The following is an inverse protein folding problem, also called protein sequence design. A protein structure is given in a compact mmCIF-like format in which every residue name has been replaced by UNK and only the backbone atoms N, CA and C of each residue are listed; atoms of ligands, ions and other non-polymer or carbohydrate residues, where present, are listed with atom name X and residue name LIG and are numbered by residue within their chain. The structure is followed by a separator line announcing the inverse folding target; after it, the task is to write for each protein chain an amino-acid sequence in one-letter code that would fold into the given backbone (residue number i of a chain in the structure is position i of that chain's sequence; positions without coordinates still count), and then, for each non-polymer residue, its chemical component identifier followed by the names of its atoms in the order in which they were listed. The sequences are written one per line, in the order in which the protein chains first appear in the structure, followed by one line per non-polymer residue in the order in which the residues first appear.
data_IF_539709603266
#
_entry.id   IF_539709603266
#
_cell.length_a   1.000
_cell.length_b   1.000
_cell.length_c   1.000
_cell.angle_alpha   90.00
_cell.angle_beta   90.00
_cell.angle_gamma   90.00
#
_symmetry.space_group_name_H-M   'P 1'
#
loop_
_entity.id
_entity.type
_entity.pdbx_description
1 polymer ?
#
# COMPACT_ATOMS: atom_id res chain seq x y z
N UNK A 1 -56.63 46.47 49.90
CA UNK A 1 -55.76 45.61 49.65
C UNK A 1 -55.35 45.96 48.43
N UNK A 2 -53.60 46.50 48.72
CA UNK A 2 -52.96 46.82 47.86
C UNK A 2 -51.84 45.73 47.29
N UNK A 3 -52.13 44.93 45.68
CA UNK A 3 -51.25 44.51 45.16
C UNK A 3 -50.28 45.04 44.78
N UNK A 4 -48.82 44.11 44.82
CA UNK A 4 -47.79 44.94 44.09
C UNK A 4 -47.31 44.46 43.02
N UNK A 5 -47.30 44.92 41.90
CA UNK A 5 -46.72 44.32 40.64
C UNK A 5 -44.99 44.14 41.08
N UNK A 6 -44.51 43.06 40.82
CA UNK A 6 -43.07 43.09 40.39
C UNK A 6 -42.92 42.73 39.08
N UNK A 7 -42.21 43.81 38.71
CA UNK A 7 -41.55 44.19 36.94
C UNK A 7 -40.19 43.13 37.14
N UNK A 8 -40.09 42.20 36.36
CA UNK A 8 -39.01 41.71 36.24
C UNK A 8 -37.68 41.64 35.18
N UNK A 9 -36.84 42.73 35.03
CA UNK A 9 -36.02 42.81 33.72
C UNK A 9 -35.30 41.61 33.34
N UNK A 10 -35.60 41.03 32.67
CA UNK A 10 -34.48 40.13 32.00
C UNK A 10 -33.45 40.72 31.26
N UNK A 11 -32.41 40.95 31.31
CA UNK A 11 -31.43 41.33 30.93
C UNK A 11 -30.64 40.27 29.88
N UNK A 12 -30.84 40.60 28.70
CA UNK A 12 -30.47 39.17 27.33
C UNK A 12 -29.31 39.88 27.20
N UNK A 13 -27.72 38.95 27.92
CA UNK A 13 -26.94 39.21 27.67
C UNK A 13 -26.86 38.55 25.81
N UNK A 14 -25.63 39.66 25.62
CA UNK A 14 -25.94 38.72 23.53
C UNK A 14 -23.65 38.67 23.48
N UNK A 15 -24.29 37.06 23.26
CA UNK A 15 -22.78 36.42 23.19
C UNK A 15 -22.08 36.94 22.35
N UNK A 16 -21.18 37.78 21.52
CA UNK A 16 -20.32 38.12 20.55
C UNK A 16 -19.52 36.94 20.29
N UNK A 17 -19.99 36.44 18.70
CA UNK A 17 -19.35 35.36 18.54
C UNK A 17 -17.62 36.01 18.90
N UNK A 18 -17.11 34.64 19.14
CA UNK A 18 -15.31 35.02 19.30
C UNK A 18 -14.67 34.79 17.67
N UNK A 19 -14.22 35.54 17.16
CA UNK A 19 -13.72 35.40 16.03
C UNK A 19 -12.41 34.68 16.10
N UNK A 20 -12.73 33.42 15.02
CA UNK A 20 -11.55 32.81 15.08
C UNK A 20 -10.26 33.30 14.72
N UNK A 21 -9.19 32.84 15.43
CA UNK A 21 -7.93 33.45 14.85
C UNK A 21 -7.06 32.43 14.21
N UNK A 22 -7.05 33.43 13.30
CA UNK A 22 -6.11 32.68 12.14
C UNK A 22 -4.77 32.15 12.75
N UNK A 23 -4.85 30.66 12.44
CA UNK A 23 -3.51 29.95 12.84
C UNK A 23 -2.20 31.03 12.07
N UNK A 24 -0.83 31.25 13.22
CA UNK A 24 -0.09 31.76 12.83
C UNK A 24 0.44 30.85 11.54
N UNK A 25 0.96 31.59 10.80
CA UNK A 25 2.18 31.17 9.77
C UNK A 25 3.11 30.28 9.81
N UNK A 26 3.62 29.08 10.05
CA UNK A 26 5.06 28.31 10.21
C UNK A 26 6.15 28.63 10.28
N UNK A 27 7.27 28.13 10.80
CA UNK A 27 7.95 28.72 10.73
C UNK A 27 9.45 27.94 10.24
N UNK A 28 9.80 28.48 9.17
CA UNK A 28 10.85 27.50 8.56
C UNK A 28 12.16 27.16 9.26
N UNK A 29 12.22 25.98 9.39
CA UNK A 29 12.98 25.57 10.55
C UNK A 29 14.36 24.66 9.32
N UNK A 30 15.59 25.97 9.87
CA UNK A 30 17.16 25.96 9.67
C UNK A 30 17.62 24.45 9.65
N UNK A 31 17.48 23.58 10.83
CA UNK A 31 18.11 22.43 11.05
C UNK A 31 17.55 21.59 10.07
N UNK A 32 16.29 21.23 9.52
CA UNK A 32 15.80 20.56 8.71
C UNK A 32 16.08 21.01 7.22
N UNK A 33 16.05 22.41 6.99
CA UNK A 33 16.65 22.70 5.91
C UNK A 33 18.29 22.50 5.08
N UNK A 34 18.93 22.43 6.35
CA UNK A 34 20.15 21.82 6.26
C UNK A 34 20.39 20.47 6.09
N UNK A 35 19.66 19.64 6.92
CA UNK A 35 19.72 18.12 6.98
C UNK A 35 19.04 17.63 5.17
N UNK A 36 18.27 18.19 5.00
CA UNK A 36 17.38 17.78 4.06
C UNK A 36 16.81 18.56 2.43
N UNK A 37 16.82 19.76 2.76
CA UNK A 37 16.42 20.68 1.78
C UNK A 37 18.06 21.09 0.93
N UNK A 38 18.91 21.04 1.64
CA UNK A 38 20.07 21.58 1.14
C UNK A 38 20.60 20.80 0.30
N UNK A 39 20.63 19.19 0.50
CA UNK A 39 21.34 17.84 -0.12
C UNK A 39 20.53 18.07 -1.97
N UNK A 40 19.09 18.41 -1.59
CA UNK A 40 18.34 18.31 -2.82
C UNK A 40 19.27 19.62 -3.78
N UNK A 41 19.79 20.82 -3.44
CA UNK A 41 20.45 21.64 -4.41
C UNK A 41 21.31 20.88 -5.15
N UNK A 42 22.27 20.13 -4.21
CA UNK A 42 23.54 19.55 -5.26
C UNK A 42 23.70 18.12 -5.49
N UNK A 43 22.35 17.78 -5.71
CA UNK A 43 22.22 16.56 -5.86
C UNK A 43 21.97 15.93 -7.66
N UNK A 44 22.41 15.46 -8.59
CA UNK A 44 22.91 15.33 -10.27
C UNK A 44 21.68 14.13 -10.20
N UNK A 45 20.95 14.76 -11.02
CA UNK A 45 19.54 13.80 -11.63
C UNK A 45 19.86 13.62 -12.81
N UNK A 46 19.46 12.54 -13.84
CA UNK A 46 19.57 12.19 -14.90
C UNK A 46 18.76 13.24 -15.92
N UNK A 47 19.10 13.67 -16.66
CA UNK A 47 18.66 14.74 -17.73
C UNK A 47 18.57 16.35 -17.24
N UNK A 48 18.92 16.17 -16.00
CA UNK A 48 19.12 17.98 -15.30
C UNK A 48 20.04 18.40 -15.06
N UNK A 49 20.73 19.67 -14.80
CA UNK A 49 21.50 19.88 -13.96
C UNK A 49 21.40 19.78 -12.84
N UNK A 50 22.65 20.08 -11.91
CA UNK A 50 22.25 20.10 -9.93
C UNK A 50 21.66 21.57 -10.17
N UNK A 51 20.73 21.82 -9.33
CA UNK A 51 20.19 23.17 -8.80
C UNK A 51 21.88 24.73 -9.03
N UNK A 52 22.64 24.18 -7.91
CA UNK A 52 23.51 24.88 -7.87
C UNK A 52 24.71 25.33 -9.24
N UNK A 53 24.28 24.26 -9.89
CA UNK A 53 25.40 24.80 -11.11
C UNK A 53 24.84 26.02 -11.95
N UNK A 54 23.56 26.13 -11.94
CA UNK A 54 23.01 27.35 -12.53
C UNK A 54 22.68 28.54 -11.57
N UNK A 55 22.36 28.14 -10.33
CA UNK A 55 22.31 29.13 -9.52
C UNK A 55 23.16 29.69 -8.51
N UNK A 56 24.85 28.95 -8.63
CA UNK A 56 25.54 29.29 -8.17
C UNK A 56 26.49 30.58 -8.86
N UNK A 57 25.88 30.56 -10.17
CA UNK A 57 26.28 32.18 -10.91
C UNK A 57 25.32 33.12 -11.33
N UNK A 58 25.14 33.78 -12.36
CA UNK A 58 24.63 34.70 -12.77
C UNK A 58 23.10 34.64 -12.71
N UNK A 59 22.05 34.39 -11.84
CA UNK A 59 20.71 34.14 -11.41
C UNK A 59 20.15 35.11 -10.14
N UNK A 60 18.94 36.08 -10.52
CA UNK A 60 18.57 36.25 -9.33
C UNK A 60 18.15 35.81 -7.62
N UNK A 61 18.66 34.42 -8.14
CA UNK A 61 18.85 33.70 -6.79
C UNK A 61 20.14 33.16 -6.63
N UNK A 62 20.52 33.69 -6.36
CA UNK A 62 22.52 32.83 -6.00
C UNK A 62 22.87 32.37 -4.86
N UNK A 63 22.87 31.13 -5.21
CA UNK A 63 23.73 30.50 -3.70
C UNK A 63 25.18 30.78 -3.50
N UNK A 64 25.33 30.45 -2.07
CA UNK A 64 26.73 30.41 -2.21
C UNK A 64 27.65 29.20 -2.66
N UNK A 65 28.91 29.74 -3.18
CA UNK A 65 29.53 28.07 -3.69
C UNK A 65 29.87 27.34 -2.90
N UNK A 66 30.05 26.16 -3.08
CA UNK A 66 31.04 25.39 -2.37
C UNK A 66 32.46 25.12 -2.45
N UNK A 67 32.83 24.93 -1.29
CA UNK A 67 34.24 24.80 -0.96
C UNK A 67 34.96 23.85 -2.50
N UNK A 68 36.24 24.15 -2.66
CA UNK A 68 37.00 23.12 -3.56
C UNK A 68 36.72 21.89 -2.85
N UNK A 69 36.44 20.73 -3.07
CA UNK A 69 36.17 19.31 -2.76
C UNK A 69 34.94 19.13 -1.59
N UNK A 70 33.96 20.28 -1.49
CA UNK A 70 33.37 19.90 -0.16
C UNK A 70 32.00 19.57 -0.76
N UNK A 71 31.22 18.59 -0.26
CA UNK A 71 29.87 18.05 -0.51
C UNK A 71 29.01 18.79 0.06
N UNK A 72 28.89 19.19 1.02
CA UNK A 72 28.22 20.51 1.53
C UNK A 72 28.82 21.86 1.77
N UNK A 73 27.67 22.93 2.19
CA UNK A 73 28.26 24.31 3.03
C UNK A 73 28.79 24.31 4.18
N UNK A 74 29.74 25.39 4.56
CA UNK A 74 29.85 25.73 5.87
C UNK A 74 28.68 25.89 6.39
N UNK A 75 28.73 25.88 8.10
CA UNK A 75 27.17 26.11 8.43
C UNK A 75 26.65 27.75 8.11
N UNK A 76 27.73 29.03 8.05
CA UNK A 76 27.44 30.30 7.79
C UNK A 76 27.18 30.23 6.51
N UNK A 77 27.64 29.66 5.49
CA UNK A 77 26.75 29.58 3.87
C UNK A 77 25.46 29.11 3.74
N UNK A 78 25.55 28.36 4.46
CA UNK A 78 23.87 27.59 4.60
C UNK A 78 22.95 28.70 5.00
N UNK A 79 23.20 29.11 6.22
CA UNK A 79 22.23 30.23 6.51
C UNK A 79 22.31 31.21 5.43
N UNK A 80 22.95 31.85 5.47
CA UNK A 80 22.86 32.60 3.62
C UNK A 80 21.95 32.03 2.52
N UNK A 81 21.84 30.77 2.26
CA UNK A 81 21.20 29.92 1.20
C UNK A 81 19.73 29.80 1.99
N UNK A 82 19.70 29.35 3.26
CA UNK A 82 18.37 29.30 4.13
C UNK A 82 17.94 30.32 3.63
N UNK A 83 18.20 31.74 3.99
CA UNK A 83 17.41 32.88 4.12
C UNK A 83 16.95 33.25 3.06
N UNK A 84 18.04 32.89 1.76
CA UNK A 84 17.89 33.47 0.21
C UNK A 84 16.89 32.40 0.00
N UNK A 85 16.48 31.33 0.27
CA UNK A 85 15.38 30.69 -0.45
C UNK A 85 14.29 30.45 0.55
N UNK A 86 14.02 30.64 2.06
CA UNK A 86 13.43 31.39 2.38
C UNK A 86 12.09 32.21 1.97
N UNK A 87 12.71 33.23 1.82
CA UNK A 87 12.10 34.32 0.65
C UNK A 87 11.99 33.75 -0.40
N UNK A 88 11.57 32.50 -1.12
CA UNK A 88 11.08 32.46 -2.12
C UNK A 88 9.53 30.99 -1.73
N UNK A 89 9.49 30.82 -0.37
CA UNK A 89 8.60 30.30 0.69
C UNK A 89 7.79 30.93 0.82
N UNK A 90 6.21 30.05 0.81
CA UNK A 90 5.06 30.62 1.50
C UNK A 90 5.08 29.98 2.68
N UNK A 91 5.40 30.68 3.70
CA UNK A 91 5.13 29.26 5.11
C UNK A 91 3.91 28.46 5.38
N UNK A 92 3.00 27.53 5.33
CA UNK A 92 2.10 26.93 5.03
C UNK A 92 1.75 26.72 3.72
N UNK A 93 2.28 27.12 2.61
CA UNK A 93 1.71 27.02 1.34
C UNK A 93 3.14 26.55 0.66
N UNK A 94 2.88 25.43 0.34
CA UNK A 94 3.84 24.71 -0.74
C UNK A 94 3.51 25.21 -2.18
N UNK A 95 2.03 25.01 -2.87
CA UNK A 95 1.64 25.45 -3.83
C UNK A 95 2.09 26.44 -4.55
N UNK A 96 1.71 27.71 -3.54
CA UNK A 96 2.10 29.33 -3.51
C UNK A 96 3.78 29.53 -3.79
N UNK A 97 4.34 28.86 -3.21
CA UNK A 97 6.06 28.50 -3.08
C UNK A 97 6.25 28.67 -4.24
N UNK A 98 7.07 29.94 -5.04
CA UNK A 98 8.00 29.95 -5.83
C UNK A 98 9.43 29.04 -6.00
N UNK A 99 10.00 28.64 -4.58
CA UNK A 99 10.65 27.61 -4.79
C UNK A 99 10.42 25.89 -5.46
N UNK A 100 9.04 25.81 -5.10
CA UNK A 100 8.70 24.28 -5.65
C UNK A 100 7.87 24.57 -6.80
N UNK A 101 7.29 25.84 -6.58
CA UNK A 101 6.29 26.03 -8.55
C UNK A 101 7.11 26.06 -9.88
N UNK A 102 8.17 26.72 -9.52
CA UNK A 102 8.77 27.19 -10.87
C UNK A 102 9.78 26.13 -11.36
N UNK A 103 10.04 24.78 -10.19
CA UNK A 103 10.88 23.98 -11.45
C UNK A 103 10.07 22.43 -11.60
N UNK A 104 8.81 22.56 -10.97
CA UNK A 104 7.70 21.86 -11.61
C UNK A 104 7.40 22.03 -13.11
N UNK A 105 7.29 20.55 -13.16
CA UNK A 105 6.17 20.41 -14.39
C UNK A 105 4.81 21.13 -14.75
N UNK A 106 4.29 21.87 -15.97
CA UNK A 106 3.26 22.59 -15.65
C UNK A 106 1.86 21.62 -15.45
N UNK A 107 2.32 20.70 -16.26
CA UNK A 107 0.73 19.52 -15.92
C UNK A 107 0.91 19.09 -14.59
N UNK A 108 1.44 19.29 -13.32
CA UNK A 108 1.58 19.19 -12.13
C UNK A 108 1.38 20.36 -11.25
N UNK A 109 1.08 21.30 -12.23
CA UNK A 109 0.65 23.06 -11.48
C UNK A 109 1.99 23.60 -11.45
N UNK A 110 3.25 23.74 -12.27
CA UNK A 110 4.06 24.39 -11.57
C UNK A 110 4.28 25.57 -12.98
N UNK A 111 5.03 26.64 -12.64
CA UNK A 111 5.10 27.70 -13.92
C UNK A 111 5.12 27.08 -15.61
N UNK A 112 4.85 28.00 -16.18
CA UNK A 112 5.06 27.55 -17.70
C UNK A 112 6.81 27.60 -18.02
N UNK A 113 7.69 28.38 -17.65
CA UNK A 113 9.09 28.74 -17.71
C UNK A 113 9.84 28.69 -16.84
N UNK A 114 11.39 28.14 -16.75
CA UNK A 114 12.31 28.21 -15.63
C UNK A 114 13.74 27.46 -16.80
N UNK A 115 14.20 28.65 -16.84
CA UNK A 115 15.17 28.15 -17.88
C UNK A 115 15.94 27.20 -17.24
N UNK A 116 16.26 26.72 -15.88
CA UNK A 116 17.52 25.61 -15.58
C UNK A 116 16.18 24.19 -16.15
N UNK A 117 15.09 24.28 -16.69
CA UNK A 117 14.63 23.02 -17.15
C UNK A 117 13.39 22.80 -15.58
N UNK A 118 12.57 21.43 -16.13
CA UNK A 118 11.45 21.15 -14.93
C UNK A 118 12.46 20.18 -13.84
N UNK A 119 12.55 19.88 -12.77
CA UNK A 119 13.25 19.33 -12.39
C UNK A 119 11.89 18.12 -11.51
N UNK A 120 11.10 18.81 -11.54
CA UNK A 120 9.45 17.29 -10.71
C UNK A 120 8.83 17.79 -11.70
N UNK A 121 8.72 16.00 -12.43
CA UNK A 121 6.97 15.92 -13.44
C UNK A 121 6.29 16.09 -12.51
N UNK A 122 5.91 15.33 -10.96
CA UNK A 122 4.96 15.46 -9.82
C UNK A 122 5.08 15.86 -8.64
N UNK A 123 4.12 16.50 -8.44
CA UNK A 123 4.41 17.20 -6.79
C UNK A 123 4.03 15.62 -5.51
N UNK A 124 4.13 14.31 -6.20
CA UNK A 124 4.74 13.00 -5.62
C UNK A 124 6.37 12.95 -5.53
N UNK A 125 7.04 13.63 -6.52
CA UNK A 125 8.33 13.40 -6.41
C UNK A 125 8.86 13.54 -4.79
N UNK A 126 9.78 12.73 -4.50
CA UNK A 126 10.28 12.90 -2.61
C UNK A 126 11.32 14.04 -2.80
N UNK A 127 11.86 14.27 -3.65
CA UNK A 127 12.36 16.22 -3.13
C UNK A 127 11.11 17.43 -3.54
N UNK A 128 10.32 17.32 -4.07
CA UNK A 128 9.79 18.12 -3.93
C UNK A 128 8.73 18.26 -2.65
N UNK A 129 8.32 16.94 -2.35
CA UNK A 129 7.09 16.83 -1.21
C UNK A 129 8.81 17.00 0.22
N UNK A 130 10.25 16.95 0.26
CA UNK A 130 10.30 17.29 1.50
C UNK A 130 10.63 18.44 1.18
N UNK A 131 11.11 19.95 -0.07
CA UNK A 131 10.62 20.91 0.05
C UNK A 131 9.25 21.21 0.42
N UNK A 132 8.25 20.32 0.19
CA UNK A 132 6.52 20.79 0.63
C UNK A 132 6.30 21.02 1.66
N UNK A 133 6.73 19.59 2.22
CA UNK A 133 7.38 19.73 4.38
C UNK A 133 8.06 20.71 4.84
N UNK A 134 9.00 21.37 4.40
CA UNK A 134 9.66 22.41 4.79
C UNK A 134 8.99 23.56 5.01
N UNK A 135 8.25 23.70 3.78
CA UNK A 135 7.21 24.46 3.27
C UNK A 135 6.09 24.52 4.71
N UNK A 136 5.64 23.68 5.18
CA UNK A 136 4.82 23.33 6.15
C UNK A 136 5.48 23.58 7.33
N UNK A 137 6.75 23.85 7.65
CA UNK A 137 7.15 24.10 8.73
C UNK A 137 7.40 22.60 9.54
N UNK A 138 7.84 21.82 8.75
CA UNK A 138 8.66 20.61 9.50
C UNK A 138 10.09 20.65 9.93
N UNK A 139 10.28 20.38 11.07
CA UNK A 139 11.50 19.94 11.62
C UNK A 139 12.14 18.71 12.02
N UNK A 140 13.67 18.44 12.03
CA UNK A 140 14.06 17.28 12.43
C UNK A 140 13.58 16.15 12.97
N UNK A 141 12.53 16.78 14.42
CA UNK A 141 12.09 16.21 15.56
C UNK A 141 10.81 15.65 14.93
N UNK A 142 10.21 16.38 13.80
CA UNK A 142 8.55 15.89 13.53
C UNK A 142 9.09 14.95 12.28
N UNK A 143 10.25 15.25 11.40
CA UNK A 143 10.59 14.47 10.40
C UNK A 143 11.41 13.38 10.63
N UNK A 144 11.39 13.37 12.15
CA UNK A 144 11.53 11.81 12.72
C UNK A 144 10.63 10.56 11.61
N UNK A 145 11.51 9.56 11.21
CA UNK A 145 10.46 8.67 10.26
C UNK A 145 9.53 8.11 11.49
N UNK A 146 8.09 7.84 11.16
CA UNK A 146 7.24 7.22 12.13
C UNK A 146 7.64 6.05 12.48
N UNK A 147 7.70 6.09 13.83
CA UNK A 147 7.86 4.61 14.15
C UNK A 147 6.68 3.64 13.92
N UNK A 148 6.87 2.87 12.39
CA UNK A 148 6.42 2.20 11.79
C UNK A 148 5.77 0.90 13.05
N UNK A 149 4.79 0.44 13.02
CA UNK A 149 3.72 -0.54 13.78
C UNK A 149 3.57 -1.77 12.59
N UNK A 150 3.33 -2.86 13.25
CA UNK A 150 2.45 -3.63 11.94
C UNK A 150 0.94 -3.53 12.22
N UNK A 151 0.58 -3.87 11.42
CA UNK A 151 -0.94 -3.24 10.79
C UNK A 151 -1.53 -4.57 9.91
N UNK A 152 -2.74 -4.57 10.27
CA UNK A 152 -3.45 -5.40 9.04
C UNK A 152 -4.21 -4.67 8.98
N UNK A 153 -3.92 -4.66 7.03
CA UNK A 153 -4.97 -3.97 6.19
C UNK A 153 -6.08 -4.53 5.79
N UNK A 154 -7.30 -4.50 6.35
CA UNK A 154 -8.53 -5.30 5.60
C UNK A 154 -9.31 -4.85 4.54
N UNK A 155 -9.76 -5.30 3.25
CA UNK A 155 -10.55 -4.36 2.55
C UNK A 155 -11.68 -5.07 2.46
N UNK A 156 -13.25 -4.56 2.22
CA UNK A 156 -14.00 -4.70 2.49
C UNK A 156 -14.94 -4.74 1.24
N UNK A 157 -15.41 -5.70 0.32
CA UNK A 157 -15.83 -5.83 -0.71
C UNK A 157 -16.93 -5.41 -1.17
N UNK A 158 -18.18 -5.35 -0.09
CA UNK A 158 -19.04 -4.81 -0.34
C UNK A 158 -19.52 -3.65 0.41
N UNK A 159 -18.45 -3.31 0.70
CA UNK A 159 -18.70 -1.70 1.28
C UNK A 159 -17.90 -0.75 0.39
N UNK A 160 -17.61 0.45 1.17
CA UNK A 160 -16.60 1.73 1.27
C UNK A 160 -15.47 2.23 1.53
N UNK A 161 -15.00 1.23 2.39
CA UNK A 161 -13.87 1.00 3.68
C UNK A 161 -13.12 0.36 3.32
N UNK A 162 -11.64 0.62 4.28
CA UNK A 162 -10.65 -0.38 4.76
C UNK A 162 -10.64 -0.09 5.95
N UNK A 163 -10.43 -1.39 6.88
CA UNK A 163 -10.13 -1.19 7.73
C UNK A 163 -8.46 -1.58 8.25
N UNK A 164 -7.77 -0.68 9.29
CA UNK A 164 -6.80 -0.30 9.80
C UNK A 164 -7.15 -1.40 11.27
N UNK A 165 -6.06 -2.91 11.44
CA UNK A 165 -6.17 -3.66 12.93
C UNK A 165 -5.18 -3.76 13.52
N UNK A 166 -4.69 -3.40 14.63
CA UNK A 166 -3.84 -3.66 15.46
C UNK A 166 -3.47 -4.82 15.95
N UNK A 167 -2.37 -5.68 15.62
CA UNK A 167 -2.07 -6.90 16.11
C UNK A 167 -2.00 -7.07 17.86
N UNK A 168 -1.55 -6.00 18.10
CA UNK A 168 -0.87 -5.69 20.26
C UNK A 168 -1.97 -5.90 20.35
N UNK A 169 -3.26 -5.31 20.23
CA UNK A 169 -4.50 -5.35 20.54
C UNK A 169 -5.81 -5.64 20.03
N UNK A 170 -5.64 -6.70 18.68
CA UNK A 170 -6.76 -7.17 17.95
C UNK A 170 -8.00 -6.54 18.04
N UNK A 171 -7.73 -4.75 17.45
CA UNK A 171 -8.46 -3.97 17.58
C UNK A 171 -8.72 -3.60 16.55
N UNK A 172 -9.98 -2.69 15.48
CA UNK A 172 -9.72 -1.73 14.28
C UNK A 172 -9.46 -0.37 15.19
N UNK A 173 -8.14 0.16 14.43
CA UNK A 173 -7.39 1.81 14.48
C UNK A 173 -7.47 2.50 14.05
N UNK A 174 -8.44 1.83 12.63
CA UNK A 174 -8.15 3.42 11.85
C UNK A 174 -9.27 2.87 10.71
N UNK A 175 -9.83 3.85 9.85
CA UNK A 175 -10.37 3.53 8.52
C UNK A 175 -10.21 4.15 7.43
N UNK A 176 -10.27 3.60 6.33
CA UNK A 176 -10.05 4.57 5.34
C UNK A 176 -11.10 4.40 4.31
N UNK A 177 -11.86 5.62 4.14
CA UNK A 177 -13.43 5.92 3.50
C UNK A 177 -13.08 6.17 2.08
N UNK A 178 -14.41 5.64 1.35
CA UNK A 178 -14.24 6.49 -0.10
C UNK A 178 -13.89 5.54 -0.81
N UNK A 179 -13.13 4.11 -0.57
CA UNK A 179 -13.18 3.16 -1.81
C UNK A 179 -14.39 2.08 -1.79
N UNK A 180 -14.70 1.89 -2.40
CA UNK A 180 -15.86 1.33 -3.04
C UNK A 180 -15.34 -0.05 -3.89
N UNK A 181 -16.24 -1.13 -3.26
CA UNK A 181 -15.70 -2.44 -3.72
C UNK A 181 -14.06 -2.69 -3.39
N UNK A 182 -13.58 -2.40 -2.48
CA UNK A 182 -12.27 -2.22 -2.26
C UNK A 182 -11.77 -4.18 -2.78
N UNK A 183 -10.54 -4.23 -2.91
CA UNK A 183 -9.97 -5.46 -3.58
C UNK A 183 -8.79 -5.86 -2.89
N UNK A 184 -7.76 -5.74 -3.61
CA UNK A 184 -6.56 -5.60 -3.42
C UNK A 184 -6.05 -4.51 -2.27
N UNK A 185 -4.83 -4.68 -1.55
CA UNK A 185 -4.15 -3.93 -1.05
C UNK A 185 -2.58 -4.01 -1.24
N UNK A 186 -1.66 -3.48 -0.95
CA UNK A 186 -0.38 -3.44 -0.82
C UNK A 186 0.25 -2.07 -0.40
N UNK A 187 1.33 -2.35 0.64
CA UNK A 187 1.90 -1.18 0.88
C UNK A 187 3.22 -0.67 0.96
N UNK A 188 3.68 0.54 0.42
CA UNK A 188 4.96 0.90 0.40
C UNK A 188 5.86 0.41 1.40
N UNK A 189 7.12 -0.30 0.98
CA UNK A 189 8.56 -0.52 2.10
C UNK A 189 8.51 0.42 3.09
N UNK A 190 8.76 2.09 3.01
CA UNK A 190 8.60 2.96 3.76
C UNK A 190 7.30 3.36 4.59
N UNK A 191 6.52 2.62 4.84
CA UNK A 191 4.96 3.05 5.24
C UNK A 191 4.29 4.01 5.09
N UNK A 192 4.66 4.67 4.33
CA UNK A 192 3.51 6.02 3.79
C UNK A 192 2.95 5.58 3.00
N UNK A 193 2.67 4.85 2.35
CA UNK A 193 1.67 4.75 1.69
C UNK A 193 0.91 3.41 1.70
N UNK A 194 -0.33 3.48 1.48
CA UNK A 194 -1.59 2.37 0.81
C UNK A 194 -1.88 2.57 -0.61
N UNK A 195 -1.96 1.61 -0.86
CA UNK A 195 -2.47 1.11 -2.37
C UNK A 195 -3.19 0.31 -2.51
N UNK A 196 -5.09 0.61 -2.80
CA UNK A 196 -5.75 -0.68 -2.67
C UNK A 196 -6.36 -0.29 -3.92
N UNK A 197 -7.06 -1.76 -4.69
CA UNK A 197 -7.72 -1.17 -5.90
C UNK A 197 -9.04 -1.24 -5.45
N UNK A 198 -9.61 0.03 -6.54
CA UNK A 198 -11.33 -0.21 -6.27
C UNK A 198 -11.59 -0.42 -7.62
N UNK A 199 -12.74 -1.00 -7.32
CA UNK A 199 -12.67 -1.88 -8.52
C UNK A 199 -14.06 -1.58 -9.03
N UNK A 200 -14.87 -0.55 -8.17
CA UNK A 200 -16.03 0.20 -8.53
C UNK A 200 -15.74 1.44 -9.47
N UNK A 201 -14.42 2.33 -9.03
CA UNK A 201 -14.43 3.51 -9.80
C UNK A 201 -13.16 2.90 -11.23
N UNK A 202 -12.51 1.51 -11.34
CA UNK A 202 -11.83 1.09 -12.09
C UNK A 202 -10.48 1.71 -11.98
N UNK A 203 -10.39 2.31 -10.68
CA UNK A 203 -9.16 2.94 -9.95
C UNK A 203 -8.25 2.30 -9.23
N UNK A 204 -6.71 2.73 -9.09
CA UNK A 204 -5.91 2.27 -8.22
C UNK A 204 -5.98 3.54 -7.08
N UNK A 205 -6.28 3.05 -5.75
CA UNK A 205 -6.37 4.42 -4.91
C UNK A 205 -5.02 4.86 -4.33
N UNK A 206 -4.42 5.88 -3.91
CA UNK A 206 -3.51 5.88 -3.05
C UNK A 206 -3.79 6.71 -1.97
N UNK A 207 -3.08 6.05 -0.56
CA UNK A 207 -4.00 6.33 0.54
C UNK A 207 -2.23 6.85 1.43
N UNK A 208 -2.82 8.17 1.77
CA UNK A 208 -1.94 8.56 2.74
C UNK A 208 -1.92 7.32 4.53
N UNK A 209 -0.87 6.69 5.06
CA UNK A 209 -0.87 6.23 5.55
C UNK A 209 -1.15 6.78 7.20
N UNK A 210 -0.67 7.99 7.35
CA UNK A 210 -0.73 8.52 8.54
C UNK A 210 -2.32 9.30 8.89
N UNK A 211 -2.86 9.62 7.98
CA UNK A 211 -3.69 10.32 7.39
C UNK A 211 -5.12 9.26 7.52
N UNK A 212 -4.82 8.30 6.88
CA UNK A 212 -5.89 7.25 5.96
C UNK A 212 -6.95 7.73 5.48
N UNK A 213 -6.20 8.93 4.04
CA UNK A 213 -7.35 9.65 3.23
C UNK A 213 -6.52 9.42 2.55
N UNK A 214 -8.05 9.04 1.14
CA UNK A 214 -7.33 8.86 -0.62
C UNK A 214 -7.02 10.71 -0.63
N UNK A 215 -5.54 9.82 -1.21
CA UNK A 215 -5.00 10.99 -1.95
C UNK A 215 -4.69 11.26 -3.03
N UNK A 216 -4.60 10.36 -4.25
CA UNK A 216 -5.21 10.25 -5.65
C UNK A 216 -5.78 8.87 -6.45
N UNK A 217 -6.37 8.97 -7.37
CA UNK A 217 -6.66 7.69 -8.10
C UNK A 217 -6.11 7.65 -9.47
N UNK A 218 -5.37 6.43 -9.48
CA UNK A 218 -4.76 6.24 -10.98
C UNK A 218 -5.92 5.49 -11.89
N UNK A 219 -6.46 5.94 -12.60
CA UNK A 219 -7.23 5.09 -13.85
C UNK A 219 -6.38 3.90 -14.62
N UNK A 220 -7.49 2.87 -14.15
CA UNK A 220 -6.84 1.56 -14.73
C UNK A 220 -7.21 1.48 -16.29
N UNK A 221 -7.32 0.13 -16.85
CA UNK A 221 -7.36 -0.29 -17.97
C UNK A 221 -8.79 -0.93 -18.40
N UNK A 222 -9.01 -1.04 -17.05
CA UNK A 222 -10.57 -2.01 -16.24
C UNK A 222 -10.54 -1.87 -15.36
N UNK A 223 -11.27 -2.92 -14.66
CA UNK A 223 -11.97 -3.53 -13.56
C UNK A 223 -10.85 -4.30 -12.76
N UNK A 224 -10.27 -3.94 -11.51
CA UNK A 224 -8.60 -4.26 -11.03
C UNK A 224 -9.54 -5.68 -10.04
N UNK A 225 -8.09 -6.04 -9.97
CA UNK A 225 -8.86 -7.89 -8.40
C UNK A 225 -7.14 -7.36 -7.87
N UNK A 226 -6.64 -8.17 -7.29
CA UNK A 226 -5.59 -7.90 -6.36
C UNK A 226 -4.27 -7.16 -7.25
N UNK A 227 -3.58 -6.29 -5.80
CA UNK A 227 -2.56 -6.44 -6.55
C UNK A 227 -1.11 -6.40 -5.92
N UNK A 228 -0.27 -6.27 -6.39
CA UNK A 228 1.45 -6.35 -5.53
C UNK A 228 2.69 -5.32 -5.70
N UNK A 229 3.00 -4.97 -5.10
CA UNK A 229 4.25 -3.99 -4.95
C UNK A 229 5.39 -4.70 -5.38
N UNK A 230 6.55 -3.90 -5.98
CA UNK A 230 7.96 -4.57 -6.21
C UNK A 230 8.34 -3.98 -4.50
N UNK A 231 9.87 -4.71 -4.42
CA UNK A 231 10.60 -4.35 -3.37
C UNK A 231 10.68 -3.86 -3.22
N UNK A 232 11.54 -2.87 -3.58
CA UNK A 232 11.84 -1.10 -3.76
C UNK A 232 10.74 -0.25 -3.85
N UNK A 233 9.15 -0.67 -3.34
CA UNK A 233 8.30 0.37 -4.08
C UNK A 233 7.63 1.02 -5.26
N UNK A 234 8.90 0.97 -5.96
CA UNK A 234 8.83 1.62 -7.25
C UNK A 234 7.49 1.48 -8.28
N UNK A 235 6.89 0.07 -8.30
CA UNK A 235 5.73 -0.16 -9.19
C UNK A 235 4.97 -1.17 -8.34
N UNK A 236 3.79 -0.54 -8.52
CA UNK A 236 2.61 -1.59 -8.21
C UNK A 236 1.95 -2.47 -9.44
N UNK A 237 1.56 -3.99 -9.36
CA UNK A 237 1.13 -4.50 -10.55
C UNK A 237 -0.04 -4.83 -10.07
N UNK A 238 -0.94 -4.53 -10.82
CA UNK A 238 -2.65 -4.28 -10.80
C UNK A 238 -3.09 -5.78 -11.79
N UNK A 239 -4.00 -6.45 -11.12
CA UNK A 239 -4.70 -7.38 -12.12
C UNK A 239 -5.73 -7.21 -12.53
N UNK A 240 -6.23 -7.15 -13.80
CA UNK A 240 -6.64 -6.43 -14.51
C UNK A 240 -8.09 -7.76 -15.26
N UNK A 241 -9.12 -7.45 -14.26
CA UNK A 241 -9.91 -9.16 -14.09
C UNK A 241 -10.80 -9.41 -15.21
N UNK A 242 -10.70 -8.17 -16.91
CA UNK A 242 -11.61 -8.25 -17.39
C UNK A 242 -10.69 -8.85 -18.88
N UNK A 243 -11.34 -9.32 -19.81
CA UNK A 243 -11.17 -9.90 -21.19
C UNK A 243 -10.73 -8.67 -21.82
N UNK A 244 -9.21 -8.62 -22.81
CA UNK A 244 -8.80 -9.35 -22.54
C UNK A 244 -7.59 -10.10 -21.69
N UNK A 245 -7.51 -9.18 -20.93
CA UNK A 245 -6.66 -9.35 -19.85
C UNK A 245 -5.33 -8.81 -19.35
N UNK A 246 -5.27 -7.92 -18.37
CA UNK A 246 -3.91 -7.22 -18.40
C UNK A 246 -3.13 -7.07 -16.94
N UNK A 247 -1.77 -7.00 -16.78
CA UNK A 247 -1.46 -6.71 -16.20
C UNK A 247 -0.72 -4.83 -15.38
N UNK A 248 -1.74 -4.13 -15.10
CA UNK A 248 -1.44 -2.70 -15.10
C UNK A 248 -0.31 -2.40 -14.12
N UNK A 249 0.93 -1.39 -14.77
CA UNK A 249 1.86 -0.91 -14.04
C UNK A 249 1.91 0.20 -13.63
N UNK A 250 1.89 0.45 -12.08
CA UNK A 250 1.81 2.13 -11.97
C UNK A 250 3.27 2.12 -11.13
N UNK A 251 3.46 3.22 -11.70
CA UNK A 251 5.06 3.75 -11.21
C UNK A 251 4.42 4.86 -10.29
N UNK A 252 5.14 4.15 -9.03
CA UNK A 252 4.63 5.02 -7.60
C UNK A 252 5.61 6.37 -7.54
N UNK A 253 6.47 7.19 -7.76
CA UNK A 253 7.30 8.12 -7.44
C UNK A 253 6.11 8.90 -8.39
N UNK A 254 5.73 9.00 -9.53
CA UNK A 254 4.86 9.83 -10.42
C UNK A 254 3.14 9.48 -10.02
N UNK A 255 2.84 8.72 -9.70
CA UNK A 255 1.01 7.53 -9.39
C UNK A 255 0.50 7.97 -10.54
N UNK A 256 1.21 7.11 -11.26
CA UNK A 256 0.69 7.26 -12.85
C UNK A 256 1.09 5.59 -13.54
N UNK A 257 -0.24 5.52 -14.28
CA UNK A 257 -0.43 4.24 -15.03
C UNK A 257 1.17 4.20 -15.93
N UNK A 258 2.48 3.28 -15.57
CA UNK A 258 3.43 3.50 -16.42
C UNK A 258 3.46 2.64 -18.23
N UNK A 259 2.27 1.53 -17.78
CA UNK A 259 2.30 0.33 -18.68
C UNK A 259 1.32 0.04 -18.69
N UNK A 260 0.63 -1.15 -19.69
CA UNK A 260 -0.27 -2.18 -19.49
C UNK A 260 0.37 -3.46 -20.36
N UNK A 261 0.49 -4.62 -19.43
CA UNK A 261 1.03 -5.67 -19.78
C UNK A 261 0.29 -6.68 -20.26
N UNK A 262 0.12 -7.63 -21.65
CA UNK A 262 -1.26 -8.50 -22.32
C UNK A 262 -0.57 -9.98 -21.67
N UNK A 263 -2.23 -10.12 -20.79
CA UNK A 263 -2.07 -11.55 -20.36
C UNK A 263 -2.98 -12.05 -20.97
N UNK A 264 -3.19 -13.52 -20.96
CA UNK A 264 -3.76 -14.55 -21.42
C UNK A 264 -5.07 -14.40 -20.56
N UNK A 265 -6.38 -14.05 -21.29
CA UNK A 265 -7.13 -14.20 -20.02
C UNK A 265 -7.51 -13.15 -18.87
N UNK A 266 -8.63 -13.02 -18.44
CA UNK A 266 -8.92 -11.90 -17.29
C UNK A 266 -8.10 -12.68 -16.20
N UNK A 267 -7.35 -11.64 -15.44
CA UNK A 267 -6.22 -12.08 -14.37
C UNK A 267 -6.90 -11.61 -13.30
N UNK A 268 -6.72 -12.72 -12.14
CA UNK A 268 -7.29 -12.59 -11.11
C UNK A 268 -6.03 -11.98 -9.47
N UNK A 269 -4.98 -12.36 -9.82
CA UNK A 269 -4.19 -12.19 -9.05
C UNK A 269 -2.50 -11.99 -9.23
N UNK A 270 -2.18 -10.80 -8.81
CA UNK A 270 -0.65 -10.53 -9.05
C UNK A 270 0.00 -10.83 -7.77
N UNK A 271 1.56 -11.25 -8.06
CA UNK A 271 2.71 -11.89 -6.50
C UNK A 271 3.73 -11.37 -7.29
N UNK A 272 4.47 -10.54 -6.49
CA UNK A 272 6.01 -10.28 -6.62
C UNK A 272 6.64 -11.71 -5.77
N UNK A 273 7.44 -12.51 -6.43
CA UNK A 273 8.38 -13.39 -5.91
C UNK A 273 9.06 -12.96 -4.75
N UNK A 274 9.55 -13.78 -3.77
CA UNK A 274 10.54 -13.68 -2.49
C UNK A 274 11.39 -13.00 -2.70
N UNK A 275 12.09 -13.52 -3.92
CA UNK A 275 13.24 -12.85 -4.29
C UNK A 275 13.24 -11.55 -5.20
N UNK A 276 11.94 -10.74 -5.60
CA UNK A 276 11.69 -9.40 -6.24
C UNK A 276 11.97 -10.12 -7.52
N UNK A 277 12.26 -11.01 -8.39
CA UNK A 277 12.67 -11.10 -9.69
C UNK A 277 11.38 -10.66 -10.97
N UNK A 278 10.60 -11.55 -10.33
CA UNK A 278 9.28 -11.71 -11.38
C UNK A 278 7.82 -11.54 -10.31
N UNK A 279 7.30 -10.75 -11.28
CA UNK A 279 5.52 -10.77 -10.98
C UNK A 279 4.77 -12.00 -11.41
N UNK A 280 4.35 -12.72 -10.80
CA UNK A 280 3.07 -14.01 -11.19
C UNK A 280 1.92 -13.60 -11.43
N UNK A 281 1.31 -13.28 -12.68
CA UNK A 281 0.41 -12.93 -12.60
C UNK A 281 -0.99 -14.35 -12.99
N UNK A 282 -2.31 -14.31 -12.38
CA UNK A 282 -2.74 -15.87 -12.71
C UNK A 282 -4.32 -15.11 -13.31
N UNK A 283 -4.62 -16.03 -14.09
CA UNK A 283 -5.63 -15.82 -14.69
C UNK A 283 -6.85 -17.15 -14.74
N UNK A 284 -7.79 -16.62 -14.28
CA UNK A 284 -9.25 -18.07 -13.71
C UNK A 284 -9.35 -18.68 -15.45
N UNK A 285 -9.59 -17.55 -16.57
CA UNK A 285 -10.11 -17.88 -17.39
C UNK A 285 -9.23 -18.34 -18.30
N UNK A 286 -8.08 -17.84 -18.33
CA UNK A 286 -7.00 -18.53 -19.43
C UNK A 286 -6.59 -19.72 -18.86
N UNK A 287 -6.34 -19.87 -17.47
CA UNK A 287 -5.90 -21.42 -16.93
C UNK A 287 -4.32 -21.41 -16.55
N UNK A 288 -3.90 -20.17 -16.77
CA UNK A 288 -2.40 -20.15 -16.91
C UNK A 288 -1.89 -18.84 -15.53
N UNK A 289 -0.78 -19.38 -15.24
CA UNK A 289 0.19 -18.31 -14.46
C UNK A 289 1.12 -17.92 -15.23
N UNK A 290 1.38 -16.68 -15.91
CA UNK A 290 2.20 -15.94 -16.37
C UNK A 290 3.57 -15.49 -15.66
N UNK A 291 4.74 -15.56 -15.61
CA UNK A 291 5.99 -14.92 -14.88
C UNK A 291 6.34 -13.56 -15.90
N UNK A 292 6.36 -12.82 -15.12
CA UNK A 292 6.77 -11.09 -15.54
C UNK A 292 7.84 -10.59 -14.94
N UNK A 293 9.12 -10.79 -15.97
CA UNK A 293 10.23 -10.20 -15.18
C UNK A 293 10.35 -8.90 -14.96
N UNK A 294 10.45 -8.37 -13.38
CA UNK A 294 10.44 -6.97 -12.91
C UNK A 294 11.23 -5.77 -13.48
N UNK A 295 12.78 -6.20 -13.98
CA UNK A 295 13.45 -5.57 -14.60
C UNK A 295 13.16 -4.89 -16.38
N UNK A 296 12.45 -6.23 -16.81
CA UNK A 296 12.19 -5.68 -18.12
C UNK A 296 10.70 -5.49 -18.56
N UNK A 297 9.89 -5.62 -17.28
CA UNK A 297 8.58 -5.13 -17.61
C UNK A 297 7.88 -6.20 -18.84
N UNK A 298 8.45 -7.56 -19.28
CA UNK A 298 8.02 -8.26 -20.52
C UNK A 298 7.67 -9.73 -19.33
N UNK A 299 6.52 -10.85 -19.90
CA UNK A 299 6.27 -11.89 -20.00
C UNK A 299 7.70 -13.25 -20.21
N UNK A 300 7.84 -13.59 -19.15
CA UNK A 300 9.30 -14.20 -19.46
C UNK A 300 8.77 -15.90 -19.99
N UNK A 301 7.69 -16.65 -18.87
CA UNK A 301 7.18 -17.98 -19.20
C UNK A 301 5.80 -17.82 -18.79
N UNK A 302 5.04 -18.74 -18.86
CA UNK A 302 3.71 -19.23 -19.12
C UNK A 302 3.47 -20.69 -18.49
N UNK A 303 2.46 -20.44 -17.45
CA UNK A 303 2.08 -22.14 -16.96
C UNK A 303 0.54 -22.62 -17.41
N UNK A 304 0.61 -23.30 -18.09
CA UNK A 304 -0.46 -23.92 -18.10
C UNK A 304 -1.24 -24.96 -16.90
N UNK A 305 -2.58 -24.74 -16.95
CA UNK A 305 -3.47 -25.71 -15.50
C UNK A 305 -4.29 -26.26 -16.35
N UNK A 306 -5.11 -27.37 -15.91
CA UNK A 306 -6.23 -27.70 -16.81
C UNK A 306 -7.50 -26.73 -15.66
N UNK A 307 -7.38 -26.39 -14.67
CA UNK A 307 -8.55 -25.42 -14.08
C UNK A 307 -7.73 -23.81 -14.31
N UNK A 308 -8.91 -23.26 -13.63
CA UNK A 308 -8.62 -21.82 -13.50
C UNK A 308 -7.89 -21.49 -12.52
N UNK A 309 -6.81 -20.48 -12.23
CA UNK A 309 -5.84 -20.23 -11.24
C UNK A 309 -6.23 -19.35 -10.62
N UNK A 310 -6.28 -19.41 -9.72
CA UNK A 310 -6.64 -18.37 -8.11
C UNK A 310 -5.44 -18.07 -7.20
N UNK A 311 -5.54 -17.69 -6.06
CA UNK A 311 -4.64 -17.17 -5.61
C UNK A 311 -3.33 -18.32 -5.01
N UNK A 312 -2.02 -17.81 -4.87
CA UNK A 312 -1.16 -18.55 -4.63
C UNK A 312 -0.23 -17.54 -3.15
N UNK A 313 0.36 -18.87 -3.13
CA UNK A 313 1.73 -18.79 -1.90
C UNK A 313 3.06 -19.13 -2.44
N UNK A 314 4.37 -18.66 -1.63
CA UNK A 314 5.63 -18.81 -2.24
C UNK A 314 6.60 -19.51 -1.35
N UNK A 315 6.96 -20.23 -1.16
CA UNK A 315 7.84 -21.65 -0.25
C UNK A 315 9.23 -20.94 -1.29
N UNK A 316 10.17 -20.67 -0.22
CA UNK A 316 11.60 -20.11 -0.56
C UNK A 316 13.00 -20.96 -0.35
N UNK A 317 13.91 -20.62 -0.88
CA UNK A 317 15.06 -21.38 -0.57
C UNK A 317 15.92 -20.52 0.73
N UNK A 318 16.54 -21.31 1.15
CA UNK A 318 17.88 -20.41 2.14
C UNK A 318 17.99 -18.92 1.57
N UNK A 319 18.49 -18.92 -0.19
CA UNK A 319 19.14 -17.87 -0.20
C UNK A 319 18.19 -16.93 -0.44
N UNK A 320 17.01 -16.96 -0.25
CA UNK A 320 15.91 -16.20 -0.54
C UNK A 320 15.09 -16.56 -1.75
N UNK A 321 15.23 -16.99 -3.18
CA UNK A 321 14.78 -18.02 -3.97
C UNK A 321 13.40 -18.81 -4.19
N UNK A 322 12.48 -18.33 -5.16
CA UNK A 322 11.38 -19.10 -5.16
C UNK A 322 11.95 -20.68 -5.19
N UNK A 323 11.02 -21.73 -4.00
CA UNK A 323 11.52 -22.48 -3.98
C UNK A 323 9.96 -23.49 -4.82
N UNK A 324 9.17 -23.49 -4.52
CA UNK A 324 7.74 -23.55 -4.55
C UNK A 324 6.83 -22.70 -4.90
N UNK A 325 5.84 -22.62 -5.17
CA UNK A 325 4.31 -22.03 -5.59
C UNK A 325 3.48 -23.05 -5.28
N UNK A 326 2.60 -22.76 -4.59
CA UNK A 326 1.28 -22.93 -4.27
C UNK A 326 0.12 -22.18 -4.43
N UNK A 327 -0.29 -23.30 -5.60
CA UNK A 327 -1.52 -22.48 -6.11
C UNK A 327 -3.00 -22.86 -6.11
N UNK A 328 -4.09 -21.83 -5.63
CA UNK A 328 -5.10 -22.90 -5.51
C UNK A 328 -6.00 -22.79 -7.06
N UNK A 329 -6.51 -23.80 -7.21
CA UNK A 329 -7.46 -23.78 -8.64
C UNK A 329 -8.58 -24.03 -8.51
N UNK A 330 -9.27 -23.09 -9.49
CA UNK A 330 -10.96 -23.61 -9.50
C UNK A 330 -11.68 -24.91 -9.31
N UNK A 331 -12.38 -25.56 -8.42
CA UNK A 331 -13.49 -26.53 -8.74
C UNK A 331 -12.79 -27.84 -7.84
N UNK A 332 -11.17 -27.26 -7.28
CA UNK A 332 -10.69 -28.11 -6.60
C UNK A 332 -11.15 -27.83 -4.51
N UNK A 333 -10.83 -28.39 -4.00
CA UNK A 333 -11.17 -27.98 -2.14
C UNK A 333 -9.50 -28.33 -2.37
N UNK A 334 -8.29 -27.83 -2.17
CA UNK A 334 -7.38 -27.14 -2.44
C UNK A 334 -6.27 -26.77 -3.25
N UNK A 335 -5.16 -27.14 -3.25
CA UNK A 335 -3.84 -26.63 -3.99
C UNK A 335 -3.07 -27.49 -4.36
N UNK A 336 -2.77 -26.89 -6.02
CA UNK A 336 -1.35 -27.51 -6.71
C UNK A 336 -0.49 -27.16 -6.02
N UNK A 337 0.85 -27.97 -5.99
CA UNK A 337 2.14 -27.59 -5.75
C UNK A 337 2.99 -27.88 -6.86
N UNK A 338 3.72 -26.63 -7.43
CA UNK A 338 4.45 -26.53 -8.12
C UNK A 338 5.83 -26.05 -7.93
N UNK A 339 6.95 -26.64 -8.49
CA UNK A 339 8.40 -26.68 -8.61
C UNK A 339 8.68 -25.06 -9.34
N UNK A 340 9.09 -24.34 -8.38
CA UNK A 340 9.06 -23.02 -9.46
C UNK A 340 10.90 -23.29 -10.45
N UNK A 341 11.26 -24.69 -10.28
CA UNK A 341 12.64 -24.07 -11.11
C UNK A 341 12.39 -24.71 -12.39
N UNK A 342 11.46 -25.85 -12.47
CA UNK A 342 10.86 -26.49 -13.77
C UNK A 342 9.94 -26.48 -14.03
N UNK A 343 9.54 -24.74 -13.72
CA UNK A 343 7.97 -24.56 -13.80
C UNK A 343 6.97 -25.69 -13.88
N UNK A 344 6.80 -27.13 -13.21
CA UNK A 344 5.81 -28.12 -13.27
C UNK A 344 5.00 -28.23 -12.25
N UNK A 345 3.87 -28.44 -12.21
CA UNK A 345 2.82 -28.64 -11.45
C UNK A 345 3.33 -30.40 -10.62
N UNK A 346 3.88 -30.88 -9.55
CA UNK A 346 4.30 -31.88 -9.23
C UNK A 346 3.77 -32.95 -8.35
N UNK A 347 2.31 -31.72 -8.06
CA UNK A 347 1.53 -32.73 -6.72
C UNK A 347 0.21 -31.90 -6.78
N UNK A 348 -1.16 -32.46 -6.40
CA UNK A 348 -2.28 -31.83 -5.61
C UNK A 348 -2.41 -32.19 -4.09
N UNK A 349 -2.68 -31.16 -2.98
CA UNK A 349 -2.89 -31.52 -2.28
C UNK A 349 -4.97 -30.94 -2.00
N UNK A 350 -5.42 -32.18 -1.49
CA UNK A 350 -6.59 -31.75 -1.48
C UNK A 350 -6.87 -31.59 0.41
N UNK A 351 -7.84 -30.49 0.38
CA UNK A 351 -8.31 -30.48 2.25
C UNK A 351 -9.43 -31.38 2.84
N UNK A 352 -8.95 -31.82 4.28
CA UNK A 352 -10.05 -32.43 4.48
C UNK A 352 -11.49 -32.40 4.29
N UNK A 353 -12.01 -33.13 3.91
CA UNK A 353 -13.62 -33.05 3.40
C UNK A 353 -14.74 -32.47 5.60
N UNK A 354 -15.68 -32.15 5.36
CA UNK A 354 -16.32 -31.72 5.92
C UNK A 354 -16.45 -32.92 7.25
N UNK A 355 -16.14 -32.57 8.51
CA UNK A 355 -16.54 -33.71 9.51
C UNK A 355 -18.44 -34.29 9.24
N UNK A 356 -18.17 -35.34 9.89
CA UNK A 356 -19.65 -35.87 10.26
C UNK A 356 -20.70 -34.70 11.07
N UNK A 357 -21.72 -34.35 10.28
CA UNK A 357 -23.43 -33.41 10.36
C UNK A 357 -22.49 -31.99 10.40
N UNK A 358 -21.64 -31.92 9.66
CA UNK A 358 -21.16 -30.31 9.02
C UNK A 358 -21.99 -30.11 8.12
N UNK A 359 -22.58 -29.11 7.49
CA UNK A 359 -23.43 -28.72 6.19
C UNK A 359 -21.85 -28.17 5.48
N UNK A 360 -21.49 -27.70 3.89
CA UNK A 360 -21.32 -26.93 3.32
C UNK A 360 -22.14 -25.21 3.86
N UNK A 361 -21.46 -24.27 4.04
CA UNK A 361 -21.54 -22.75 4.31
C UNK A 361 -21.89 -22.10 3.40
N UNK A 362 -21.22 -22.78 2.02
CA UNK A 362 -20.96 -22.22 0.85
C UNK A 362 -20.84 -22.88 -0.42
N UNK A 363 -21.81 -22.63 -1.26
CA UNK A 363 -21.59 -23.43 -2.47
C UNK A 363 -21.20 -22.81 -3.63
N UNK A 364 -20.31 -23.32 -4.13
CA UNK A 364 -19.90 -22.73 -5.50
C UNK A 364 -18.08 -22.68 -5.46
N UNK A 365 -17.59 -22.80 -6.83
CA UNK A 365 -16.52 -23.28 -7.48
C UNK A 365 -15.45 -22.61 -6.55
N UNK A 366 -15.42 -22.00 -5.75
CA UNK A 366 -14.38 -21.49 -4.54
C UNK A 366 -14.38 -21.89 -3.62
N UNK A 367 -14.16 -23.36 -3.11
CA UNK A 367 -13.87 -23.91 -1.79
C UNK A 367 -13.14 -23.53 -1.24
N UNK A 368 -11.55 -23.36 -1.73
CA UNK A 368 -10.58 -22.70 -0.89
C UNK A 368 -10.17 -21.51 -2.06
N UNK A 369 -9.76 -20.27 -1.08
CA UNK A 369 -9.24 -19.29 -1.35
C UNK A 369 -7.93 -18.52 -1.30
N UNK A 370 -7.80 -18.17 0.65
CA UNK A 370 -6.85 -17.46 0.96
C UNK A 370 -5.68 -18.59 1.39
N UNK A 371 -4.33 -18.06 1.11
CA UNK A 371 -3.20 -19.01 1.55
C UNK A 371 -1.91 -18.30 1.51
N UNK A 372 -1.00 -18.41 2.88
CA UNK A 372 -0.43 -17.52 3.05
C UNK A 372 1.07 -18.76 3.63
N UNK A 373 2.19 -18.41 3.44
CA UNK A 373 3.28 -18.95 4.07
C UNK A 373 3.99 -18.05 4.76
N UNK A 374 4.30 -19.04 6.28
CA UNK A 374 4.94 -18.15 7.41
C UNK A 374 6.23 -17.66 6.92
N UNK A 375 6.65 -16.32 7.43
CA UNK A 375 8.17 -16.16 7.37
C UNK A 375 9.13 -16.27 7.67
N UNK A 376 9.29 -17.42 8.47
CA UNK A 376 10.47 -18.46 9.15
C UNK A 376 10.16 -19.82 7.95
N UNK A 377 9.16 -19.80 7.04
CA UNK A 377 8.93 -20.79 6.29
C UNK A 377 8.75 -21.98 6.45
N UNK A 378 8.12 -22.08 7.37
CA UNK A 378 7.69 -23.47 8.54
C UNK A 378 6.39 -24.15 8.05
N UNK A 379 5.44 -23.01 7.74
CA UNK A 379 3.49 -23.17 7.78
C UNK A 379 3.38 -22.32 6.51
N UNK A 380 2.11 -23.35 5.69
CA UNK A 380 1.69 -23.23 5.28
C UNK A 380 0.27 -22.95 5.91
N UNK A 381 -0.63 -21.96 5.73
CA UNK A 381 -1.92 -21.60 6.01
C UNK A 381 -2.72 -21.82 4.97
N UNK A 382 -3.55 -22.36 4.51
CA UNK A 382 -4.88 -22.35 4.38
C UNK A 382 -6.38 -22.39 4.37
N UNK A 383 -7.56 -21.57 3.58
CA UNK A 383 -8.59 -21.30 4.38
C UNK A 383 -9.32 -22.30 3.44
N UNK A 384 -10.55 -22.07 3.59
CA UNK A 384 -11.39 -23.12 3.09
C UNK A 384 -12.86 -22.44 3.19
N UNK A 385 -13.08 -22.06 2.38
CA UNK A 385 -14.47 -20.98 2.44
C UNK A 385 -15.86 -22.15 3.07
N UNK A 386 -15.53 -23.30 2.11
CA UNK A 386 -16.82 -24.27 2.17
C UNK A 386 -16.73 -24.93 3.60
N UNK A 387 -15.47 -25.24 4.27
CA UNK A 387 -15.59 -25.86 5.60
C UNK A 387 -15.59 -24.82 6.75
N UNK A 388 -15.33 -23.47 6.22
CA UNK A 388 -15.58 -22.19 7.31
C UNK A 388 -14.10 -22.34 8.57
N UNK A 389 -13.11 -22.70 8.08
CA UNK A 389 -11.96 -23.49 8.71
C UNK A 389 -10.58 -23.39 7.73
N UNK A 390 -9.40 -22.84 8.55
CA UNK A 390 -8.33 -22.65 8.22
C UNK A 390 -7.23 -23.84 8.02
N UNK A 391 -6.46 -24.74 7.55
CA UNK A 391 -5.79 -26.04 7.79
C UNK A 391 -4.61 -25.44 7.89
N UNK A 392 -3.28 -26.03 8.54
CA UNK A 392 -2.21 -25.45 8.65
C UNK A 392 -1.25 -26.63 8.50
N UNK A 393 -0.27 -26.57 7.32
CA UNK A 393 0.57 -27.10 6.77
C UNK A 393 2.03 -27.60 7.33
N UNK A 394 2.92 -28.02 7.53
CA UNK A 394 4.03 -28.33 8.02
C UNK A 394 4.99 -27.92 6.83
N UNK A 395 5.86 -27.29 6.32
CA UNK A 395 6.70 -26.94 5.65
C UNK A 395 8.44 -27.80 5.87
N UNK A 396 8.76 -28.52 5.01
CA UNK A 396 8.77 -28.59 3.89
C UNK A 396 8.12 -29.58 3.11
N UNK A 397 7.71 -30.36 4.52
CA UNK A 397 6.73 -32.17 4.09
C UNK A 397 5.37 -31.87 3.66
N UNK A 398 4.70 -30.99 3.80
CA UNK A 398 3.52 -30.65 3.44
C UNK A 398 2.73 -31.66 4.50
N UNK A 399 2.55 -31.85 5.55
CA UNK A 399 2.05 -32.45 6.81
C UNK A 399 1.00 -32.16 6.96
N UNK A 400 -0.22 -32.09 7.15
CA UNK A 400 -1.32 -31.53 8.18
C UNK A 400 -1.50 -31.32 9.63
N UNK A 401 -1.20 -30.24 10.19
CA UNK A 401 -0.61 -30.01 11.72
C UNK A 401 -2.19 -29.97 12.06
N UNK A 402 -3.21 -29.32 11.93
CA UNK A 402 -4.38 -29.50 12.10
C UNK A 402 -5.13 -28.62 11.25
N UNK A 403 -6.65 -28.39 11.87
CA UNK A 403 -7.45 -27.25 11.74
C UNK A 403 -8.30 -26.79 12.89
N UNK A 404 -8.59 -25.42 12.05
CA UNK A 404 -9.31 -24.28 13.62
C UNK A 404 -10.56 -23.54 12.55
N UNK A 405 -11.79 -24.24 13.10
CA UNK A 405 -13.05 -23.08 12.71
C UNK A 405 -12.72 -21.69 13.15
N UNK A 406 -13.15 -20.81 11.90
CA UNK A 406 -12.72 -19.70 11.86
C UNK A 406 -14.87 -19.23 11.68
N UNK A 407 -14.60 -17.60 11.50
CA UNK A 407 -15.95 -17.28 10.74
C UNK A 407 -16.67 -17.75 9.54
N UNK A 408 -17.39 -17.30 9.10
CA UNK A 408 -18.06 -18.17 7.88
C UNK A 408 -17.86 -17.64 6.30
N UNK A 409 -17.20 -18.23 5.90
CA UNK A 409 -17.16 -18.09 4.16
C UNK A 409 -15.12 -17.22 4.09
N UNK A 410 -13.99 -17.79 4.70
CA UNK A 410 -12.97 -17.19 4.86
C UNK A 410 -12.77 -16.74 3.37
N UNK A 411 -12.08 -15.71 3.04
CA UNK A 411 -11.75 -15.75 2.12
C UNK A 411 -10.43 -15.26 1.52
N UNK A 412 -9.65 -14.62 2.78
CA UNK A 412 -8.39 -14.59 2.41
C UNK A 412 -7.64 -14.84 4.28
N UNK A 413 -5.99 -14.83 3.80
CA UNK A 413 -5.60 -15.06 5.13
C UNK A 413 -4.02 -14.42 4.96
N UNK A 414 -3.78 -13.75 6.07
CA UNK A 414 -2.36 -12.90 6.05
C UNK A 414 -1.74 -13.66 7.48
N UNK A 415 -0.17 -13.36 7.26
CA UNK A 415 0.16 -13.64 8.62
C UNK A 415 1.05 -12.36 9.39
N UNK A 416 1.47 -12.22 11.02
CA UNK A 416 2.06 -11.67 11.54
C UNK A 416 3.55 -11.71 11.36
N UNK A 417 4.29 -11.02 11.30
CA UNK A 417 5.71 -11.25 10.68
C UNK A 417 6.50 -12.05 11.39
N UNK A 418 6.28 -12.64 12.54
CA UNK A 418 6.93 -13.67 13.28
C UNK A 418 6.14 -14.75 13.02
N UNK A 419 5.15 -15.15 12.44
CA UNK A 419 4.29 -16.50 11.63
C UNK A 419 3.46 -17.15 12.96
N UNK A 420 3.35 -16.42 13.67
CA UNK A 420 2.57 -17.16 15.11
C UNK A 420 1.36 -16.54 14.50
N UNK A 421 0.51 -15.68 14.17
CA UNK A 421 -0.82 -15.43 14.69
C UNK A 421 -1.33 -15.29 12.87
N UNK A 422 -2.57 -15.82 12.43
CA UNK A 422 -3.34 -15.12 10.86
C UNK A 422 -4.13 -14.58 11.44
N UNK A 423 -4.44 -13.73 10.56
CA UNK A 423 -5.64 -13.01 10.29
C UNK A 423 -6.44 -13.53 9.23
N UNK A 424 -7.76 -13.77 9.31
CA UNK A 424 -8.81 -14.34 8.49
C UNK A 424 -10.10 -13.64 8.15
N UNK A 425 -9.69 -13.00 6.76
CA UNK A 425 -10.98 -12.59 6.29
C UNK A 425 -12.59 -13.70 6.07
N UNK A 426 -13.22 -13.50 6.79
CA UNK A 426 -14.43 -14.19 6.78
C UNK A 426 -15.38 -13.22 6.13
N UNK A 427 -15.21 -13.54 4.86
CA UNK A 427 -16.39 -13.02 4.31
C UNK A 427 -17.95 -12.69 4.22
N UNK A 428 -18.57 -14.15 4.62
CA UNK A 428 -19.54 -14.60 5.46
C UNK A 428 -20.26 -14.10 6.63
N UNK A 429 -19.38 -13.72 7.49
CA UNK A 429 -19.58 -12.84 8.82
C UNK A 429 -18.71 -11.71 8.98
N UNK A 430 -18.72 -10.98 8.15
CA UNK A 430 -18.34 -9.49 8.38
C UNK A 430 -17.30 -9.21 9.14
N UNK A 431 -16.59 -9.97 9.62
CA UNK A 431 -15.33 -10.19 10.45
C UNK A 431 -13.76 -10.52 10.01
N UNK A 432 -12.84 -10.65 10.74
CA UNK A 432 -11.53 -11.13 10.51
C UNK A 432 -11.11 -12.03 12.00
N UNK A 433 -11.00 -13.42 12.05
CA UNK A 433 -10.65 -14.15 12.67
C UNK A 433 -9.14 -14.03 13.42
N UNK A 434 -8.81 -14.05 14.52
CA UNK A 434 -7.23 -13.70 14.95
C UNK A 434 -7.03 -15.52 15.16
N UNK A 435 -6.19 -16.09 14.83
CA UNK A 435 -5.60 -17.07 15.12
C UNK A 435 -4.70 -18.01 15.53
N UNK A 436 -3.91 -18.12 16.25
CA UNK A 436 -2.77 -18.86 16.76
C UNK A 436 -2.55 -20.21 15.98
N UNK A 437 -1.94 -19.98 14.90
CA UNK A 437 -1.16 -20.76 13.75
C UNK A 437 -0.89 -22.32 14.91
N UNK A 438 0.17 -21.72 16.02
CA UNK A 438 1.21 -22.56 16.85
C UNK A 438 -0.06 -23.51 17.66
N UNK A 439 -0.66 -22.70 18.23
CA UNK A 439 -1.34 -23.38 19.45
C UNK A 439 -2.79 -24.29 18.71
N UNK A 440 -2.92 -23.68 17.16
CA UNK A 440 -4.51 -24.28 16.76
C UNK A 440 -5.66 -24.05 17.04
N UNK A 441 -5.39 -22.69 17.35
CA UNK A 441 -6.99 -22.21 17.91
C UNK A 441 -7.21 -20.56 17.60
N UNK A 442 -8.21 -20.37 17.66
CA UNK A 442 -9.28 -18.86 17.27
C UNK A 442 -8.55 -17.88 18.75
N UNK A 443 -8.40 -17.33 18.83
CA UNK A 443 -7.77 -16.30 19.59
C UNK A 443 -9.47 -15.73 20.46
N UNK A 444 -9.68 -14.46 18.75
CA UNK A 444 -10.84 -13.95 18.85
C UNK A 444 -11.56 -13.73 17.41
N UNK A 445 -12.67 -12.98 17.44
CA UNK A 445 -12.88 -12.30 15.83
C UNK A 445 -13.33 -10.92 16.09
N UNK A 446 -12.82 -10.01 15.20
CA UNK A 446 -12.93 -9.24 14.76
C UNK A 446 -14.41 -8.23 14.03
N UNK A 447 -15.16 -7.83 14.60
CA UNK A 447 -16.00 -6.60 13.28
C UNK A 447 -15.36 -6.04 12.50
N UNK A 448 -15.47 -6.35 11.19
CA UNK A 448 -15.24 -5.01 10.40
C UNK A 448 -16.06 -4.83 9.36
N UNK A 449 -16.21 -4.33 8.12
CA UNK A 449 -17.06 -3.60 6.88
C UNK A 449 -17.53 -5.34 6.44
N UNK A 450 -18.51 -4.87 5.64
CA UNK A 450 -19.49 -5.70 4.91
C UNK A 450 -18.03 -6.46 3.74
N UNK A 451 -18.22 -7.83 4.10
CA UNK A 451 -17.57 -8.87 2.89
C UNK A 451 -16.08 -8.79 2.63
N UNK A 452 -15.42 -8.49 4.14
CA UNK A 452 -13.78 -8.64 4.32
C UNK A 452 -13.19 -9.53 3.25
N UNK A 453 -12.67 -8.86 2.09
CA UNK A 453 -12.09 -9.68 0.85
C UNK A 453 -10.64 -10.28 0.77
N UNK A 454 -10.01 -9.36 1.37
CA UNK A 454 -8.30 -9.29 0.91
C UNK A 454 -8.16 -8.72 2.21
N UNK A 455 -6.63 -9.26 3.14
CA UNK A 455 -5.96 -8.81 3.83
C UNK A 455 -4.38 -8.90 3.66
N UNK A 456 -3.97 -8.32 3.92
CA UNK A 456 -2.54 -7.85 4.15
C UNK A 456 -1.75 -7.22 5.48
N UNK A 457 -0.58 -7.85 5.73
CA UNK A 457 0.18 -7.45 7.04
C UNK A 457 1.14 -6.41 6.36
N UNK A 458 0.82 -5.65 7.28
CA UNK A 458 2.02 -4.19 6.31
C UNK A 458 2.30 -3.58 7.94
N UNK A 459 3.62 -2.40 7.36
CA UNK A 459 4.06 -1.86 8.36
C UNK A 459 3.90 -0.30 8.13
N UNK A 460 3.02 0.39 9.34
CA UNK A 460 2.08 1.35 9.10
C UNK A 460 2.80 2.41 10.26
N UNK A 461 2.85 3.74 10.65
CA UNK A 461 2.77 4.82 11.22
C UNK A 461 1.78 4.40 12.78
#
# INVERSE_FOLDING_TARGET
MLHRLVLATLIASTALPALAQTPAAPTLDFDYFKARVQPILTTKRDGNARCISCHGFGTTMKLQPLAEGAATWSEADARKNFELLSARVLPGDPDGSRLLKHPLAETAGGDPHHDGGKHWTSKNDPEWQTLAAWARGATLANDAAPKLNVRIVQTNSAGDNVHIIDPATNKVVGVVHGIEVGHGAAAAPDGRWLYVSNEADSTLDVVDARTLRVTSKVPLTGHPNNISISRDGRRVYVAIREEPGAVDVIDTPTVTRAKSIPIEGAVHNTYVTPDGRYVIAGSIAGKTATAIDQRTEEPVWVMHFDLGVRPMAFEQNADGSTKRMFVQLTEIIGFAVVDFATHKEVSRVELPKLGPGKEPVYEGGNASHGMAVSSDNKRLVVDSRLNSAVYVYSLPDLKLQGSIDVGVAPDWVTLTPDGRTAYVANAGSNSVSVVDVVNMREVTRIPVGQVPKRNITARLP
#
